data_IF_442655175923
#
_entry.id   IF_442655175923
#
_cell.length_a   1.000
_cell.length_b   1.000
_cell.length_c   1.000
_cell.angle_alpha   90.00
_cell.angle_beta   90.00
_cell.angle_gamma   90.00
#
_symmetry.space_group_name_H-M   'P 1'
#
loop_
_entity.id
_entity.type
_entity.pdbx_description
1 polymer ?
#
# COMPACT_ATOMS: atom_id res chain seq x y z
N UNK A 1 -2.30 -25.23 18.14
CA UNK A 1 -1.16 -23.97 17.30
C UNK A 1 -2.48 -23.09 17.31
N UNK A 2 -2.22 -22.30 18.13
CA UNK A 2 -3.34 -20.91 17.96
C UNK A 2 -3.24 -20.05 16.90
N UNK A 3 -3.82 -20.02 15.89
CA UNK A 3 -3.27 -18.70 14.57
C UNK A 3 -3.69 -17.43 15.76
N UNK A 4 -2.35 -16.91 15.94
CA UNK A 4 -2.54 -15.26 16.42
C UNK A 4 -3.09 -14.70 15.85
N UNK A 5 -4.02 -13.32 15.41
CA UNK A 5 -4.78 -12.94 15.06
C UNK A 5 -3.36 -11.19 14.77
N UNK A 6 -2.59 -11.14 13.62
CA UNK A 6 -2.15 -9.72 13.37
C UNK A 6 -2.87 -8.82 13.49
N UNK A 7 -3.61 -8.20 13.92
CA UNK A 7 -4.61 -6.70 13.65
C UNK A 7 -4.35 -6.23 12.20
N UNK A 8 -2.51 -5.94 12.20
CA UNK A 8 -2.12 -5.09 11.01
C UNK A 8 -1.88 -5.87 9.48
N UNK A 9 -2.45 -7.11 10.01
CA UNK A 9 -2.58 -8.44 8.49
C UNK A 9 -4.43 -8.26 8.43
N UNK A 10 -4.87 -8.05 8.88
CA UNK A 10 -6.68 -8.12 9.00
C UNK A 10 -6.75 -6.96 8.42
N UNK A 11 -6.24 -5.74 8.46
CA UNK A 11 -6.39 -4.49 8.01
C UNK A 11 -5.73 -4.56 6.71
N UNK A 12 -4.55 -5.43 6.64
CA UNK A 12 -3.92 -5.36 4.50
C UNK A 12 -5.15 -6.31 3.99
N UNK A 13 -5.79 -7.34 4.53
CA UNK A 13 -6.16 -8.16 3.83
C UNK A 13 -7.96 -7.28 3.63
N UNK A 14 -8.42 -6.62 4.30
CA UNK A 14 -9.59 -6.01 4.09
C UNK A 14 -9.25 -4.68 3.69
N UNK A 15 -8.22 -4.46 2.65
CA UNK A 15 -7.86 -3.40 1.62
C UNK A 15 -8.63 -3.86 0.31
N UNK A 16 -9.07 -5.20 0.19
CA UNK A 16 -9.25 -5.87 -0.81
C UNK A 16 -8.70 -6.02 -2.55
N UNK A 17 -8.85 -4.76 -3.06
CA UNK A 17 -7.88 -5.16 -4.43
C UNK A 17 -7.84 -3.39 -5.17
N UNK A 18 -7.68 -2.52 -3.57
CA UNK A 18 -7.56 -1.10 -3.59
C UNK A 18 -5.53 -1.36 -3.88
N UNK A 19 -5.52 -0.30 -4.69
CA UNK A 19 -4.25 0.58 -4.96
C UNK A 19 -4.06 0.71 -3.43
N UNK A 20 -3.29 0.25 -2.98
CA UNK A 20 -2.03 0.98 -1.63
C UNK A 20 -1.32 2.07 -1.74
N UNK A 21 -1.17 3.19 -1.55
CA UNK A 21 -0.76 4.31 -2.09
C UNK A 21 0.02 4.95 -0.30
N UNK A 22 1.52 5.22 -0.09
CA UNK A 22 2.32 5.91 0.19
C UNK A 22 2.03 7.24 0.11
N UNK A 23 1.74 8.07 0.63
CA UNK A 23 1.23 9.58 0.08
C UNK A 23 2.35 10.42 0.62
N UNK A 24 3.46 10.30 1.26
CA UNK A 24 4.71 11.41 1.42
C UNK A 24 5.08 11.84 0.53
N UNK A 25 5.53 13.36 0.39
CA UNK A 25 5.59 14.44 -0.11
C UNK A 25 6.97 14.66 -0.76
N UNK A 26 8.16 13.64 0.29
CA UNK A 26 8.84 14.24 0.44
C UNK A 26 9.51 12.79 -0.28
N UNK A 27 9.26 11.59 0.24
CA UNK A 27 9.11 10.42 -0.26
C UNK A 27 9.03 9.93 -2.32
N UNK A 28 9.98 9.75 -2.54
CA UNK A 28 9.79 9.36 -4.13
C UNK A 28 10.16 8.32 -4.17
N UNK A 29 10.76 7.54 -3.21
CA UNK A 29 11.28 5.78 -3.41
C UNK A 29 9.81 5.06 -2.89
N UNK A 30 9.71 5.27 -1.34
CA UNK A 30 8.66 4.30 -0.91
C UNK A 30 7.52 5.09 -1.47
N UNK A 31 6.99 6.11 -1.43
CA UNK A 31 6.30 7.14 -1.56
C UNK A 31 5.99 7.47 -3.19
N UNK A 32 4.77 8.13 -3.28
CA UNK A 32 4.07 8.98 -5.13
C UNK A 32 5.04 10.30 -4.65
N UNK A 33 5.71 11.15 -3.94
CA UNK A 33 6.26 12.25 -3.85
C UNK A 33 5.25 13.35 -3.91
N UNK A 34 4.20 13.14 -3.65
CA UNK A 34 2.71 13.84 -3.53
C UNK A 34 1.98 13.92 -2.08
N UNK A 35 1.41 14.52 -1.53
CA UNK A 35 0.11 15.03 -0.38
C UNK A 35 -0.49 13.85 -0.60
N UNK A 36 -1.14 13.18 0.72
CA UNK A 36 -2.56 12.67 0.55
C UNK A 36 -3.81 13.17 0.01
N UNK A 37 -3.78 14.95 0.38
CA UNK A 37 -4.35 15.39 -0.36
C UNK A 37 -4.05 16.18 -1.49
N UNK A 38 -3.42 15.93 -2.09
CA UNK A 38 -2.82 16.68 -3.50
C UNK A 38 -4.31 15.65 -4.34
N UNK A 39 -5.02 16.08 -5.29
CA UNK A 39 -5.78 15.83 -6.43
C UNK A 39 -4.95 14.97 -7.01
N UNK A 40 -3.90 15.00 -7.50
CA UNK A 40 -2.50 14.31 -8.51
C UNK A 40 -2.70 12.84 -7.63
N UNK A 41 -3.03 12.96 -6.45
CA UNK A 41 -2.29 11.19 -5.97
C UNK A 41 -2.88 10.36 -5.97
N UNK A 42 -4.35 10.18 -6.79
CA UNK A 42 -5.35 10.06 -7.43
C UNK A 42 -5.28 9.00 -8.92
N UNK A 43 -3.95 10.31 -9.42
CA UNK A 43 -4.11 9.72 -10.74
C UNK A 43 -2.52 8.95 -11.01
N UNK A 44 -1.83 7.63 -11.13
CA UNK A 44 -0.39 7.15 -11.18
C UNK A 44 0.33 7.66 -12.09
N UNK A 45 -0.60 8.21 -12.90
CA UNK A 45 0.85 9.24 -14.07
C UNK A 45 0.97 10.31 -14.04
N UNK A 46 0.62 10.91 -12.82
CA UNK A 46 0.64 12.34 -12.00
C UNK A 46 1.69 11.84 -11.21
N UNK A 47 2.11 11.00 -10.40
CA UNK A 47 3.00 10.65 -9.45
C UNK A 47 4.16 10.71 -9.65
N UNK A 48 5.08 11.29 -8.74
CA UNK A 48 6.67 11.75 -8.80
C UNK A 48 7.71 10.69 -8.11
N UNK A 49 6.69 10.09 -7.58
CA UNK A 49 7.82 8.39 -6.75
C UNK A 49 7.22 7.33 -7.14
N UNK A 50 8.20 6.09 -6.81
CA UNK A 50 7.61 5.14 -6.95
C UNK A 50 7.07 4.59 -6.72
N UNK A 51 6.21 4.12 -5.53
CA UNK A 51 5.15 4.01 -4.09
C UNK A 51 5.77 2.27 -4.18
N UNK A 52 7.19 2.17 -3.68
CA UNK A 52 7.50 0.89 -3.58
C UNK A 52 7.30 0.14 -1.94
N UNK A 53 6.27 0.84 -1.34
CA UNK A 53 5.34 0.45 -0.32
C UNK A 53 4.17 0.27 -0.33
N UNK A 54 3.57 0.86 -1.26
CA UNK A 54 2.75 0.37 -1.44
C UNK A 54 2.96 -1.04 -2.36
N UNK A 55 3.18 -1.30 -3.55
CA UNK A 55 3.54 -2.45 -4.03
C UNK A 55 3.82 -3.17 -3.14
N UNK A 56 4.87 -3.35 -2.60
CA UNK A 56 5.53 -4.64 -1.17
C UNK A 56 4.17 -4.78 -0.41
N UNK A 57 3.37 -4.19 0.18
CA UNK A 57 2.54 -4.39 1.10
C UNK A 57 0.92 -5.16 0.31
N UNK A 58 0.85 -5.00 -1.28
CA UNK A 58 -0.04 -5.52 -2.12
C UNK A 58 0.66 -6.85 -2.12
N UNK A 59 1.64 -7.03 -2.51
CA UNK A 59 2.81 -8.74 -2.94
C UNK A 59 2.42 -9.23 -1.40
N UNK A 60 3.00 -8.29 -0.32
CA UNK A 60 2.60 -9.23 1.16
C UNK A 60 1.08 -9.41 1.04
N UNK A 61 0.19 -8.74 1.67
CA UNK A 61 -1.42 -9.19 0.66
C UNK A 61 -1.61 -10.41 0.14
N UNK A 62 -1.28 -10.54 -1.22
CA UNK A 62 -1.39 -11.68 -1.98
C UNK A 62 -0.29 -13.11 -1.52
N UNK A 63 0.83 -12.82 -0.77
CA UNK A 63 1.20 -13.90 -0.02
C UNK A 63 0.30 -14.85 1.49
N UNK A 64 -0.16 -13.39 1.73
CA UNK A 64 -0.91 -13.64 3.16
C UNK A 64 -2.50 -14.56 2.66
N UNK A 65 -2.83 -14.02 1.32
CA UNK A 65 -3.90 -14.74 0.43
C UNK A 65 -3.94 -16.17 0.46
N UNK A 66 -3.02 -16.44 -0.22
CA UNK A 66 -2.56 -17.77 -1.06
C UNK A 66 -2.00 -18.61 0.12
N UNK A 67 -1.98 -18.35 1.39
CA UNK A 67 -1.11 -18.97 2.59
C UNK A 67 -2.11 -19.65 3.21
N UNK A 68 -3.79 -19.27 3.30
CA UNK A 68 -4.95 -19.82 3.69
C UNK A 68 -5.86 -20.35 2.77
#
# INVERSE_FOLDING_TARGET
MQARSVPELIELLATGERVLVEAGPMDRIWGIGLAADDPRAEDPAQWKGLNLLGFALMDARDVVRTAH
#
